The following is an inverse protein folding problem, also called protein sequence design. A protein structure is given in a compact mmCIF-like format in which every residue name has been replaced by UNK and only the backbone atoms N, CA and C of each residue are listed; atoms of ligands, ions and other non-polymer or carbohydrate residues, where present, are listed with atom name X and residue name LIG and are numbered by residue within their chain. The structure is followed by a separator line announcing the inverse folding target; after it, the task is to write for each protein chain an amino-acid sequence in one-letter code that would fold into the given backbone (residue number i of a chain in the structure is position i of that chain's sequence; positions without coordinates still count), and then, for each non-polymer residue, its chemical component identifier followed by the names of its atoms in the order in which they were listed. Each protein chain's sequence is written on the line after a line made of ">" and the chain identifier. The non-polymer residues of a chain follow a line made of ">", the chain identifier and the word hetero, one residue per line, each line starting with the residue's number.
data_IF_047365316178
#
_entry.id   IF_047365316178
#
_cell.length_a   1.000
_cell.length_b   1.000
_cell.length_c   1.000
_cell.angle_alpha   90.00
_cell.angle_beta   90.00
_cell.angle_gamma   90.00
#
_symmetry.space_group_name_H-M   'P 1'
#
loop_
_entity.id
_entity.type
_entity.pdbx_description
1 polymer ?
#
# COMPACT_ATOMS: atom_id res chain seq x y z
N UNK A 1 44.40 -16.78 -13.37
CA UNK A 1 42.96 -17.15 -13.22
C UNK A 1 42.34 -16.99 -11.67
N UNK A 2 42.47 -17.54 -10.91
CA UNK A 2 41.61 -17.59 -9.67
C UNK A 2 42.37 -16.23 -8.76
N UNK A 3 43.48 -15.93 -9.20
CA UNK A 3 43.36 -14.45 -8.36
C UNK A 3 42.63 -13.38 -9.13
N UNK A 4 42.85 -13.06 -10.35
CA UNK A 4 41.94 -12.36 -10.84
C UNK A 4 40.56 -11.97 -11.07
N UNK A 5 39.77 -13.16 -10.70
CA UNK A 5 38.41 -13.37 -10.54
C UNK A 5 38.20 -13.15 -8.78
N UNK A 6 38.88 -13.31 -8.02
CA UNK A 6 39.13 -12.71 -6.91
C UNK A 6 38.71 -11.57 -6.70
N UNK A 7 39.76 -10.79 -7.51
CA UNK A 7 40.24 -9.13 -7.52
C UNK A 7 38.75 -8.57 -8.22
N UNK A 8 38.47 -9.12 -9.05
CA UNK A 8 37.19 -8.60 -9.99
C UNK A 8 35.94 -8.98 -8.97
N UNK A 9 35.77 -9.65 -7.90
CA UNK A 9 34.26 -9.97 -7.26
C UNK A 9 34.73 -9.14 -5.88
N UNK A 10 35.72 -8.66 -5.61
CA UNK A 10 36.12 -7.76 -4.60
C UNK A 10 35.96 -6.04 -5.51
N UNK A 11 36.37 -5.87 -6.60
CA UNK A 11 36.26 -4.56 -7.37
C UNK A 11 34.16 -4.35 -7.31
N UNK A 12 33.95 -5.29 -7.82
CA UNK A 12 32.48 -5.33 -7.84
C UNK A 12 31.77 -5.40 -6.82
N UNK A 13 31.85 -5.74 -5.46
CA UNK A 13 31.09 -5.70 -4.13
C UNK A 13 31.84 -3.77 -3.58
N UNK A 14 32.66 -3.74 -4.07
CA UNK A 14 33.14 -2.03 -3.92
C UNK A 14 32.35 -1.07 -4.38
N UNK A 15 32.01 -1.46 -6.13
CA UNK A 15 31.12 -0.61 -6.60
C UNK A 15 29.53 -0.78 -6.60
N UNK A 16 29.24 -1.80 -5.83
CA UNK A 16 28.01 -2.14 -5.38
C UNK A 16 27.74 -1.73 -4.17
N UNK A 17 28.64 -1.34 -3.13
CA UNK A 17 29.01 -0.75 -1.85
C UNK A 17 28.68 0.76 -1.42
N UNK A 18 29.97 0.81 -2.82
CA UNK A 18 30.08 2.45 -2.86
C UNK A 18 28.54 3.30 -3.59
N UNK A 19 27.48 1.97 -4.30
CA UNK A 19 26.28 2.33 -4.86
C UNK A 19 24.78 2.78 -3.80
N UNK A 20 25.39 2.02 -2.57
CA UNK A 20 24.72 1.71 -1.43
C UNK A 20 24.82 2.88 -0.09
N UNK A 21 25.93 3.59 -0.64
CA UNK A 21 26.56 4.32 0.54
C UNK A 21 27.01 5.95 0.04
N UNK A 22 26.56 5.81 -1.24
CA UNK A 22 26.51 7.58 -1.47
C UNK A 22 25.25 7.93 -1.12
N UNK A 23 25.30 9.15 -0.22
CA UNK A 23 24.27 9.83 0.04
C UNK A 23 23.96 10.40 -1.26
N UNK A 24 22.71 10.42 -1.84
CA UNK A 24 22.92 11.66 -3.24
C UNK A 24 23.13 12.85 -2.68
N UNK A 25 24.56 13.29 -3.82
CA UNK A 25 25.05 14.49 -3.95
C UNK A 25 23.91 15.33 -4.01
N UNK A 26 22.77 15.56 -3.43
CA UNK A 26 21.76 16.94 -4.06
C UNK A 26 23.31 17.95 -3.82
N UNK A 27 23.54 18.37 -4.68
CA UNK A 27 24.06 20.10 -4.69
C UNK A 27 23.06 20.74 -3.92
N UNK A 28 23.95 21.34 -2.61
CA UNK A 28 23.30 21.98 -1.42
C UNK A 28 23.20 23.86 -2.30
N UNK A 29 22.36 23.63 -3.11
CA UNK A 29 21.60 24.80 -3.68
C UNK A 29 20.86 25.40 -2.29
N UNK A 30 21.32 26.09 -1.85
CA UNK A 30 20.46 26.39 -0.51
C UNK A 30 19.04 26.84 -0.71
N UNK A 31 17.97 25.88 -0.61
CA UNK A 31 16.67 25.84 -1.77
C UNK A 31 15.96 26.53 -1.10
N UNK A 32 15.75 28.20 -1.25
CA UNK A 32 15.20 28.94 -0.83
C UNK A 32 13.84 28.77 -0.54
N UNK A 33 12.83 29.15 0.12
CA UNK A 33 11.79 29.14 0.37
C UNK A 33 11.12 30.33 -0.83
N UNK A 34 10.11 30.15 -1.57
CA UNK A 34 9.45 31.02 -2.10
C UNK A 34 8.59 31.48 -1.64
N UNK A 35 7.87 33.15 -1.73
CA UNK A 35 7.02 33.49 -1.40
C UNK A 35 5.83 33.89 -2.12
N UNK A 36 4.77 33.95 -1.64
CA UNK A 36 3.14 33.96 -2.16
C UNK A 36 3.13 34.76 -3.33
N UNK A 37 3.68 36.00 -3.53
CA UNK A 37 3.68 36.69 -4.86
C UNK A 37 4.79 35.98 -6.38
N UNK A 38 5.99 35.63 -5.50
CA UNK A 38 6.56 34.56 -6.77
C UNK A 38 6.02 33.74 -7.08
N UNK A 39 4.94 32.99 -6.00
CA UNK A 39 4.69 31.40 -6.58
C UNK A 39 3.29 32.05 -7.56
N UNK A 40 2.26 33.33 -7.35
CA UNK A 40 1.57 33.56 -8.38
C UNK A 40 1.78 33.74 -9.60
N UNK A 41 3.04 34.34 -9.48
CA UNK A 41 3.60 35.22 -10.89
C UNK A 41 4.33 33.51 -11.63
N UNK A 42 4.85 32.52 -11.39
CA UNK A 42 4.85 31.51 -11.76
C UNK A 42 3.64 30.79 -11.99
N UNK A 43 2.71 30.61 -11.61
CA UNK A 43 1.60 29.65 -11.87
C UNK A 43 1.13 30.91 -12.83
N UNK A 44 1.02 32.22 -13.12
CA UNK A 44 0.04 32.71 -14.52
C UNK A 44 0.63 32.91 -15.02
N UNK A 45 2.25 32.53 -15.54
CA UNK A 45 2.84 32.63 -16.39
C UNK A 45 2.97 31.25 -16.74
N UNK A 46 2.30 29.73 -16.29
CA UNK A 46 2.29 28.01 -16.20
C UNK A 46 1.05 28.33 -17.06
N UNK A 47 0.10 29.29 -16.48
CA UNK A 47 -1.76 28.91 -17.20
C UNK A 47 -1.77 29.96 -18.06
N UNK A 48 -0.56 30.59 -18.61
CA UNK A 48 -0.58 31.53 -19.89
C UNK A 48 -1.80 32.62 -19.90
N UNK A 49 -2.02 32.86 -18.31
CA UNK A 49 -3.07 34.01 -18.36
C UNK A 49 -2.14 35.65 -18.88
N UNK A 50 -2.76 36.45 -19.69
CA UNK A 50 -2.29 37.66 -19.73
C UNK A 50 -2.03 38.48 -19.00
N UNK A 51 -1.70 39.13 -19.14
CA UNK A 51 -0.49 40.07 -18.33
C UNK A 51 -0.63 41.74 -18.68
N UNK A 52 -1.78 42.46 -18.22
CA UNK A 52 -1.35 44.04 -18.35
C UNK A 52 -0.31 44.69 -17.52
N UNK A 53 1.06 44.89 -18.04
CA UNK A 53 2.27 45.40 -17.72
C UNK A 53 1.82 46.58 -17.43
N UNK A 54 0.72 47.25 -17.54
CA UNK A 54 0.79 49.18 -17.55
C UNK A 54 -0.05 49.30 -15.69
N UNK A 55 -0.63 48.09 -15.45
CA UNK A 55 -0.78 48.51 -14.01
C UNK A 55 0.31 48.27 -12.97
N UNK A 56 -0.12 48.55 -11.24
CA UNK A 56 0.65 48.15 -10.33
C UNK A 56 0.69 46.62 -9.99
N UNK A 57 1.74 46.15 -9.90
CA UNK A 57 1.22 44.11 -9.50
C UNK A 57 1.11 43.21 -10.53
N UNK A 58 1.42 43.82 -11.60
CA UNK A 58 0.84 43.30 -12.82
C UNK A 58 0.30 41.64 -12.79
N UNK A 59 1.07 40.65 -12.48
CA UNK A 59 0.75 39.69 -12.11
C UNK A 59 -0.24 39.22 -11.22
N UNK A 60 -0.53 39.59 -10.01
CA UNK A 60 -1.65 39.76 -9.02
C UNK A 60 -2.59 40.70 -9.03
N UNK A 61 -2.43 41.12 -10.28
CA UNK A 61 -3.89 41.93 -10.72
C UNK A 61 -4.68 41.13 -11.67
N UNK A 62 -3.55 40.20 -12.71
CA UNK A 62 -4.07 39.27 -13.75
C UNK A 62 -4.47 37.94 -13.08
N UNK A 63 -4.07 37.45 -11.51
CA UNK A 63 -4.09 36.22 -11.17
C UNK A 63 -5.48 36.98 -10.34
N UNK A 64 -6.25 37.61 -9.90
CA UNK A 64 -7.31 38.18 -9.17
C UNK A 64 -8.48 38.07 -10.38
N UNK A 65 -7.99 39.01 -11.44
CA UNK A 65 -9.49 38.56 -12.86
C UNK A 65 -9.45 37.54 -13.09
N UNK A 66 -8.64 36.33 -13.17
CA UNK A 66 -8.80 34.99 -13.40
C UNK A 66 -9.16 34.46 -12.37
N UNK A 67 -8.99 34.62 -11.51
CA UNK A 67 -9.81 34.15 -10.27
C UNK A 67 -9.30 32.85 -9.52
N UNK A 68 -7.39 32.94 -10.32
CA UNK A 68 -6.41 32.35 -9.46
C UNK A 68 -5.97 32.27 -8.16
N UNK A 69 -6.32 33.90 -7.67
CA UNK A 69 -6.49 34.46 -6.48
C UNK A 69 -7.25 35.30 -6.03
N UNK A 70 -8.11 35.34 -4.77
CA UNK A 70 -9.13 35.89 -4.35
C UNK A 70 -8.38 37.07 -4.59
N UNK A 71 -9.16 38.45 -4.31
CA UNK A 71 -9.28 40.19 -3.50
C UNK A 71 -8.80 39.35 -2.24
N UNK A 72 -7.94 40.43 -1.60
CA UNK A 72 -7.90 40.36 0.09
C UNK A 72 -7.01 38.78 0.86
N UNK A 73 -7.26 37.99 -0.45
CA UNK A 73 -7.47 36.44 0.38
C UNK A 73 -5.54 36.25 1.31
N UNK A 74 -4.75 37.06 0.97
CA UNK A 74 -3.33 36.87 1.71
C UNK A 74 -3.52 38.32 2.57
N UNK A 75 -3.13 38.56 3.55
CA UNK A 75 -3.13 40.18 3.92
C UNK A 75 -1.30 40.72 3.98
N UNK A 76 -1.06 39.86 3.24
CA UNK A 76 0.68 40.19 3.27
C UNK A 76 1.44 38.75 1.98
N UNK A 77 1.90 39.28 0.55
CA UNK A 77 2.25 38.58 -0.47
C UNK A 77 3.70 38.50 -0.83
N UNK A 78 4.74 38.87 0.29
CA UNK A 78 6.21 38.64 0.48
C UNK A 78 6.47 37.51 1.60
N UNK A 79 5.25 37.23 2.25
CA UNK A 79 5.62 35.77 3.15
C UNK A 79 5.90 34.31 2.28
N UNK A 80 6.77 34.01 2.77
CA UNK A 80 6.87 32.91 2.49
C UNK A 80 5.80 31.97 2.49
N UNK A 81 5.32 31.16 1.05
CA UNK A 81 4.03 30.31 0.40
C UNK A 81 4.44 29.12 1.44
N UNK A 82 2.69 28.69 2.33
CA UNK A 82 2.95 27.23 2.98
C UNK A 82 2.43 26.25 2.02
N UNK A 83 2.61 25.24 2.08
CA UNK A 83 2.18 24.00 1.17
C UNK A 83 0.75 24.02 1.02
N UNK A 84 -0.09 24.25 2.11
CA UNK A 84 -1.57 24.14 2.11
C UNK A 84 -2.17 25.31 1.04
N UNK A 85 -1.30 26.56 0.76
CA UNK A 85 -1.54 27.74 0.62
C UNK A 85 -1.24 27.33 -1.17
N UNK A 86 0.10 26.88 -1.41
CA UNK A 86 0.60 26.35 -2.53
C UNK A 86 -0.62 25.26 -3.47
N UNK A 87 -0.98 24.59 -2.53
CA UNK A 87 -1.98 23.43 -3.01
C UNK A 87 -3.06 24.05 -3.77
N UNK A 88 -3.82 25.02 -2.72
CA UNK A 88 -4.99 25.72 -3.15
C UNK A 88 -5.11 26.45 -4.69
N UNK A 89 -3.85 27.45 -4.67
CA UNK A 89 -3.56 27.95 -5.77
C UNK A 89 -3.09 27.47 -7.19
N UNK A 90 -2.71 25.84 -7.06
CA UNK A 90 -2.41 24.69 -7.92
C UNK A 90 -3.61 24.58 -8.05
N UNK A 91 -4.64 24.17 -6.86
CA UNK A 91 -5.75 23.63 -7.85
C UNK A 91 -6.60 24.44 -8.78
N UNK A 92 -6.88 25.91 -8.15
CA UNK A 92 -7.38 26.49 -9.71
C UNK A 92 -6.56 26.38 -10.72
N UNK A 93 -5.15 27.03 -10.81
CA UNK A 93 -3.96 26.73 -11.81
C UNK A 93 -4.70 25.48 -12.86
N UNK A 94 -4.86 24.35 -12.06
CA UNK A 94 -5.30 23.13 -12.93
C UNK A 94 -6.95 23.15 -13.53
N UNK A 95 -7.61 23.74 -12.78
CA UNK A 95 -8.83 24.11 -13.19
C UNK A 95 -8.77 25.45 -14.51
N UNK A 96 -8.21 26.23 -14.36
CA UNK A 96 -8.12 27.10 -15.73
C UNK A 96 -7.53 26.66 -16.92
N UNK A 97 -6.54 25.48 -16.42
CA UNK A 97 -5.73 25.07 -17.50
C UNK A 97 -6.89 24.02 -18.16
N UNK A 98 -7.08 22.90 -17.83
CA UNK A 98 -7.86 21.72 -17.70
C UNK A 98 -9.01 21.50 -17.51
N UNK A 99 -9.79 22.86 -17.13
CA UNK A 99 -10.85 22.62 -16.44
C UNK A 99 -11.56 21.65 -15.30
N UNK A 100 -12.45 21.97 -14.39
CA UNK A 100 -12.91 21.89 -13.32
C UNK A 100 -13.07 19.97 -12.77
N UNK A 101 -12.56 19.44 -13.62
CA UNK A 101 -13.12 18.15 -13.72
C UNK A 101 -12.21 17.11 -12.86
N UNK A 102 -12.29 16.26 -12.21
CA UNK A 102 -11.60 15.25 -11.36
C UNK A 102 -12.08 13.93 -11.10
N UNK A 103 -11.67 12.84 -10.61
CA UNK A 103 -11.87 11.55 -10.17
C UNK A 103 -12.53 11.34 -9.20
N UNK A 104 -14.03 11.39 -8.90
CA UNK A 104 -14.24 11.50 -7.68
C UNK A 104 -14.15 10.01 -6.76
N UNK A 105 -14.66 9.00 -7.59
CA UNK A 105 -14.12 7.81 -6.95
C UNK A 105 -12.85 7.48 -6.24
N UNK A 106 -11.36 8.31 -6.95
CA UNK A 106 -10.13 8.41 -6.60
C UNK A 106 -10.11 9.24 -5.49
N UNK A 107 -10.76 10.74 -5.31
CA UNK A 107 -10.73 11.69 -4.32
C UNK A 107 -11.41 11.07 -2.92
N UNK A 108 -12.33 10.26 -3.25
CA UNK A 108 -13.07 9.28 -2.28
C UNK A 108 -12.13 8.25 -1.65
N UNK A 109 -11.48 7.50 -2.87
CA UNK A 109 -10.53 6.58 -1.77
C UNK A 109 -9.51 7.47 -1.12
N UNK A 110 -8.99 8.70 -1.74
CA UNK A 110 -7.92 9.17 -1.19
C UNK A 110 -8.09 9.66 0.29
N UNK A 111 -9.66 10.26 0.64
CA UNK A 111 -9.97 10.73 1.73
C UNK A 111 -10.38 9.57 2.63
N UNK A 112 -11.21 8.48 2.63
CA UNK A 112 -11.83 7.23 3.30
C UNK A 112 -10.75 6.44 4.02
N UNK A 113 -9.81 6.43 2.71
CA UNK A 113 -8.40 5.34 2.96
C UNK A 113 -7.82 5.89 3.51
N UNK A 114 -7.60 7.51 4.21
CA UNK A 114 -6.62 8.54 4.47
C UNK A 114 -5.07 8.38 3.80
N UNK A 115 -5.00 8.60 2.84
CA UNK A 115 -3.71 8.66 1.76
C UNK A 115 -3.30 9.40 2.38
N UNK A 116 -3.71 10.64 2.82
CA UNK A 116 -3.16 11.71 3.00
C UNK A 116 -3.04 11.89 4.84
N UNK A 117 -1.65 11.34 5.52
CA UNK A 117 -1.51 11.30 7.09
C UNK A 117 -2.38 12.25 7.83
N UNK A 118 -1.95 13.52 7.32
CA UNK A 118 -1.63 14.82 8.01
C UNK A 118 -2.60 15.91 7.61
N UNK A 119 -3.76 15.16 6.85
CA UNK A 119 -4.81 16.31 6.29
C UNK A 119 -5.81 16.84 7.27
N UNK A 120 -5.83 16.59 8.52
CA UNK A 120 -6.77 16.64 9.50
C UNK A 120 -5.87 18.18 10.29
N UNK A 121 -4.46 18.40 9.85
CA UNK A 121 -3.77 19.34 10.08
C UNK A 121 -3.67 20.42 9.27
N UNK A 122 -4.18 20.21 7.79
CA UNK A 122 -4.44 20.97 6.70
C UNK A 122 -5.52 21.77 6.94
N UNK A 123 -5.85 23.45 6.91
CA UNK A 123 -6.97 24.20 7.48
C UNK A 123 -7.96 23.59 6.46
N UNK A 124 -9.01 23.39 6.78
CA UNK A 124 -10.61 22.72 6.46
C UNK A 124 -10.74 23.14 4.99
N UNK A 125 -10.88 24.60 5.37
CA UNK A 125 -10.97 25.45 3.81
C UNK A 125 -10.44 25.01 2.05
N UNK A 126 -9.08 23.91 2.75
CA UNK A 126 -8.00 24.27 2.00
C UNK A 126 -7.71 22.62 1.51
N UNK A 127 -8.53 21.67 2.42
CA UNK A 127 -8.40 20.14 2.62
C UNK A 127 -8.51 19.96 0.89
N UNK A 128 -10.14 19.90 0.39
CA UNK A 128 -10.31 19.89 -0.83
C UNK A 128 -9.62 20.43 -2.18
N UNK A 129 -8.87 21.22 -1.92
CA UNK A 129 -8.02 21.39 -3.36
C UNK A 129 -6.36 20.43 -2.92
N UNK A 130 -6.18 20.20 -1.63
CA UNK A 130 -5.30 19.17 -1.06
C UNK A 130 -5.31 17.91 -1.69
N UNK A 131 -6.94 17.47 -1.30
CA UNK A 131 -7.30 16.04 -2.30
C UNK A 131 -6.96 15.85 -3.85
N UNK A 132 -7.52 17.01 -4.40
CA UNK A 132 -7.41 17.14 -5.67
C UNK A 132 -6.09 17.43 -6.02
N UNK A 133 -4.89 17.67 -5.50
CA UNK A 133 -3.45 17.82 -6.36
C UNK A 133 -3.06 16.53 -5.89
N UNK A 134 -3.68 16.00 -4.87
CA UNK A 134 -2.63 14.99 -4.72
C UNK A 134 -3.12 13.46 -5.49
N UNK A 135 -4.80 13.48 -5.81
CA UNK A 135 -5.53 12.18 -6.57
C UNK A 135 -5.10 12.64 -7.97
N UNK A 136 -4.81 14.17 -8.77
CA UNK A 136 -4.07 14.35 -10.20
C UNK A 136 -2.79 13.92 -10.08
N UNK A 137 -1.98 14.08 -8.97
CA UNK A 137 -0.67 13.41 -8.88
C UNK A 137 0.55 14.49 -9.16
N UNK A 138 -0.26 15.90 -8.73
CA UNK A 138 0.46 16.98 -8.69
C UNK A 138 1.29 17.39 -7.87
N UNK A 139 0.81 17.24 -6.23
CA UNK A 139 1.43 17.54 -5.40
C UNK A 139 0.93 16.17 -4.45
N UNK A 140 1.69 15.07 -4.31
CA UNK A 140 1.97 14.01 -3.72
C UNK A 140 1.91 13.74 -2.06
N UNK A 141 2.58 14.80 -1.47
CA UNK A 141 3.75 14.82 -0.42
C UNK A 141 4.61 14.00 -0.54
N UNK A 142 5.01 14.05 0.67
CA UNK A 142 6.52 13.09 1.26
C UNK A 142 6.22 11.51 1.69
N UNK A 143 7.12 10.82 1.30
CA UNK A 143 7.45 9.97 1.33
C UNK A 143 7.65 8.91 3.07
N UNK A 144 6.67 8.15 3.43
CA UNK A 144 6.47 7.97 4.77
C UNK A 144 7.62 6.85 5.38
N UNK A 145 8.34 5.97 4.39
CA UNK A 145 8.98 5.02 4.37
C UNK A 145 8.38 3.85 3.48
N UNK A 146 8.68 2.51 3.91
CA UNK A 146 8.71 1.05 3.08
C UNK A 146 7.32 0.66 4.04
N UNK A 147 6.34 0.22 3.36
CA UNK A 147 5.34 -0.60 3.81
C UNK A 147 4.27 0.45 3.87
N UNK A 148 4.48 1.68 3.84
CA UNK A 148 3.12 2.62 4.14
C UNK A 148 2.08 2.86 2.87
N UNK A 149 1.24 2.94 3.72
CA UNK A 149 -0.07 3.17 2.33
C UNK A 149 -1.02 4.91 2.39
N UNK A 150 0.02 5.77 3.53
CA UNK A 150 -0.42 6.78 3.22
C UNK A 150 0.93 8.01 3.20
N UNK A 151 1.13 9.13 3.09
CA UNK A 151 1.87 9.86 2.77
C UNK A 151 1.82 11.44 3.99
N UNK A 152 2.66 11.96 4.00
CA UNK A 152 2.62 13.49 4.56
C UNK A 152 2.64 14.19 4.00
N UNK A 153 1.95 15.54 3.97
CA UNK A 153 1.63 16.23 3.18
C UNK A 153 2.58 17.77 3.49
N UNK A 154 2.56 18.01 5.35
CA UNK A 154 3.00 18.85 5.55
C UNK A 154 2.71 20.22 5.22
N UNK A 155 1.05 20.77 5.82
CA UNK A 155 0.52 21.63 4.67
C UNK A 155 1.21 23.25 5.55
N UNK A 156 1.63 23.14 6.55
CA UNK A 156 2.11 24.20 7.47
C UNK A 156 3.34 24.20 7.28
N UNK A 157 4.11 23.74 6.27
CA UNK A 157 5.36 24.18 5.99
C UNK A 157 5.47 24.93 4.77
N UNK A 158 6.47 25.95 4.86
CA UNK A 158 6.85 26.95 3.64
C UNK A 158 7.12 25.72 2.32
N UNK A 159 6.94 26.08 1.26
CA UNK A 159 7.22 25.72 -0.12
C UNK A 159 8.64 26.12 -0.22
N UNK A 160 9.23 25.31 -0.75
CA UNK A 160 11.41 25.69 -1.41
C UNK A 160 10.98 25.83 -3.09
N UNK A 161 11.63 26.77 -3.38
CA UNK A 161 12.34 27.04 -5.25
C UNK A 161 11.95 25.63 -6.01
N UNK A 162 12.50 24.76 -5.59
CA UNK A 162 12.69 23.35 -6.25
C UNK A 162 11.29 22.42 -6.13
N UNK A 163 10.42 22.62 -5.27
CA UNK A 163 9.37 22.12 -4.99
C UNK A 163 8.30 22.37 -5.96
N UNK A 164 8.16 23.78 -6.09
CA UNK A 164 7.36 24.84 -6.50
C UNK A 164 8.28 24.32 -8.12
N UNK A 165 8.99 24.08 -8.80
CA UNK A 165 9.61 23.83 -10.05
C UNK A 165 8.80 22.81 -10.46
N UNK A 166 8.70 21.83 -9.59
CA UNK A 166 8.20 20.05 -9.65
C UNK A 166 6.76 20.34 -9.91
N UNK A 167 6.35 21.37 -9.18
CA UNK A 167 4.82 21.35 -8.94
C UNK A 167 4.19 21.67 -10.39
N UNK A 168 4.84 23.00 -11.16
CA UNK A 168 4.94 23.90 -12.07
C UNK A 168 5.08 22.55 -13.07
N UNK A 169 5.85 21.95 -13.22
CA UNK A 169 6.40 20.83 -14.57
C UNK A 169 5.13 19.71 -14.22
N UNK A 170 4.51 19.41 -13.21
CA UNK A 170 3.70 18.66 -13.33
C UNK A 170 1.88 19.17 -13.92
N UNK A 171 1.86 20.27 -13.14
CA UNK A 171 0.66 21.07 -13.71
C UNK A 171 0.43 21.41 -15.10
N UNK A 172 1.35 21.54 -16.10
CA UNK A 172 1.55 22.16 -16.81
C UNK A 172 1.74 20.85 -18.36
N UNK A 173 2.62 19.76 -17.71
CA UNK A 173 2.31 18.33 -18.37
C UNK A 173 1.83 17.15 -17.68
N UNK A 174 0.77 16.54 -17.93
CA UNK A 174 0.12 15.34 -17.42
C UNK A 174 1.00 14.47 -17.63
N UNK A 175 1.65 14.21 -18.66
CA UNK A 175 1.97 12.81 -17.82
C UNK A 175 3.66 13.09 -17.23
N UNK A 176 3.69 13.95 -16.92
CA UNK A 176 4.64 14.20 -15.56
C UNK A 176 4.25 14.21 -14.44
N UNK A 177 2.80 14.36 -14.46
CA UNK A 177 2.14 13.95 -13.25
C UNK A 177 2.39 12.48 -12.59
N UNK A 178 2.43 12.50 -11.10
CA UNK A 178 2.63 10.76 -10.29
C UNK A 178 1.43 10.33 -10.97
N UNK A 179 1.87 8.68 -10.90
CA UNK A 179 0.65 7.68 -11.21
C UNK A 179 -0.03 7.86 -9.73
N UNK A 180 -1.52 7.67 -9.68
CA UNK A 180 -2.31 6.81 -8.04
C UNK A 180 -2.88 5.91 -9.07
N UNK A 181 -2.95 4.55 -7.58
CA UNK A 181 -4.02 3.26 -8.41
C UNK A 181 -5.29 4.11 -7.62
N UNK A 182 -5.91 3.23 -8.26
CA UNK A 182 -7.12 3.02 -7.78
C UNK A 182 -7.54 3.42 -6.55
N UNK A 183 -7.19 2.83 -5.38
CA UNK A 183 -6.95 3.01 -3.75
C UNK A 183 -6.64 3.90 -3.26
N UNK A 184 -5.94 5.07 -3.98
CA UNK A 184 -5.46 6.08 -3.75
C UNK A 184 -3.72 6.61 -3.72
N UNK A 185 -2.82 4.82 -3.71
CA UNK A 185 -1.55 5.23 -3.25
C UNK A 185 -0.65 5.73 -4.69
N UNK A 186 0.76 6.02 -3.80
CA UNK A 186 1.62 6.85 -5.18
C UNK A 186 2.28 5.47 -6.00
N UNK A 187 2.19 5.44 -7.02
CA UNK A 187 2.84 4.24 -8.18
C UNK A 187 3.99 4.66 -8.30
N UNK A 188 5.19 3.74 -9.03
CA UNK A 188 6.64 4.35 -9.72
C UNK A 188 6.55 3.90 -10.81
N UNK A 189 7.32 4.04 -11.76
CA UNK A 189 6.93 3.89 -12.85
C UNK A 189 8.32 3.57 -13.90
N UNK A 190 9.45 2.96 -12.36
CA UNK A 190 11.07 3.20 -12.58
C UNK A 190 11.55 2.77 -11.29
N UNK A 191 12.42 1.91 -11.70
CA UNK A 191 13.60 0.62 -10.37
C UNK A 191 12.35 -0.48 -10.40
N UNK A 192 11.61 -0.42 -11.53
CA UNK A 192 10.46 -1.89 -11.61
C UNK A 192 10.97 -3.31 -11.05
N UNK A 193 10.29 -4.63 -10.42
CA UNK A 193 10.60 -5.23 -10.39
C UNK A 193 10.93 -6.33 -11.54
N UNK A 194 11.42 -7.42 -11.53
CA UNK A 194 11.96 -7.93 -12.90
C UNK A 194 10.62 -8.84 -13.20
N UNK A 195 10.10 -8.91 -12.42
CA UNK A 195 7.95 -9.34 -13.20
C UNK A 195 6.88 -8.69 -12.71
N UNK A 196 7.37 -7.39 -13.09
CA UNK A 196 6.17 -5.79 -13.02
C UNK A 196 5.01 -6.02 -13.92
N UNK A 197 5.29 -6.90 -14.82
CA UNK A 197 4.19 -7.52 -15.89
C UNK A 197 3.31 -7.91 -15.39
N UNK A 198 3.63 -8.55 -14.14
CA UNK A 198 2.68 -9.43 -13.40
C UNK A 198 1.39 -8.59 -12.37
N UNK A 199 1.80 -7.66 -12.71
CA UNK A 199 0.94 -6.31 -11.69
C UNK A 199 0.39 -5.08 -12.39
N UNK A 200 -0.88 -4.78 -12.00
CA UNK A 200 -1.12 -3.98 -12.60
C UNK A 200 -0.82 -2.71 -12.83
N UNK A 201 0.12 -2.09 -11.09
CA UNK A 201 1.04 -1.45 -11.00
C UNK A 201 1.92 -1.81 -9.98
N UNK A 202 3.11 -0.97 -9.11
CA UNK A 202 4.07 -0.94 -9.02
C UNK A 202 4.07 0.29 -7.87
N UNK A 203 3.42 0.01 -6.34
CA UNK A 203 3.75 0.91 -5.66
C UNK A 203 5.18 1.71 -5.05
N UNK A 204 5.57 2.49 -4.82
CA UNK A 204 6.36 3.58 -4.52
C UNK A 204 6.97 3.50 -3.28
N UNK A 205 6.19 2.72 -2.30
CA UNK A 205 6.18 2.58 -1.00
C UNK A 205 6.76 1.33 -0.70
N UNK A 206 6.98 0.18 -1.93
CA UNK A 206 6.99 -1.16 -1.79
C UNK A 206 8.16 -1.87 -2.73
N UNK A 207 9.30 -2.25 -1.93
CA UNK A 207 10.56 -2.29 -2.47
C UNK A 207 10.31 -3.78 -3.72
N UNK A 208 11.42 -4.20 -4.66
CA UNK A 208 11.09 -4.83 -5.72
C UNK A 208 11.16 -6.08 -4.95
N UNK A 209 11.97 -6.30 -3.43
CA UNK A 209 11.63 -8.11 -2.85
C UNK A 209 10.16 -8.51 -2.82
N UNK A 210 9.30 -7.70 -2.76
CA UNK A 210 7.89 -7.76 -2.25
C UNK A 210 7.66 -8.48 -3.42
N UNK A 211 7.47 -8.03 -4.44
CA UNK A 211 6.73 -8.33 -5.91
C UNK A 211 7.46 -9.75 -6.65
N UNK A 212 9.35 -9.56 -6.04
CA UNK A 212 9.70 -10.90 -6.64
C UNK A 212 9.92 -12.36 -5.88
N UNK A 213 9.02 -12.07 -4.88
CA UNK A 213 8.83 -13.01 -3.83
C UNK A 213 7.84 -13.90 -4.67
N UNK A 214 8.13 -15.02 -5.09
CA UNK A 214 7.49 -16.57 -5.61
C UNK A 214 5.84 -16.37 -5.28
N UNK A 215 4.99 -16.49 -6.41
CA UNK A 215 4.35 -16.85 -6.21
C UNK A 215 3.32 -18.33 -5.72
N UNK A 216 2.21 -19.25 -5.34
CA UNK A 216 2.45 -20.20 -5.01
C UNK A 216 2.12 -20.84 -6.01
N UNK A 217 1.60 -20.86 -7.25
CA UNK A 217 2.16 -21.36 -8.53
C UNK A 217 3.33 -21.47 -9.27
N UNK A 218 4.07 -20.82 -8.65
CA UNK A 218 5.52 -20.60 -9.10
C UNK A 218 6.23 -21.66 -8.39
N UNK A 219 5.86 -22.19 -7.37
CA UNK A 219 6.71 -22.96 -6.45
C UNK A 219 6.59 -24.30 -6.21
N UNK A 220 4.73 -24.55 -6.79
CA UNK A 220 4.08 -25.96 -6.79
C UNK A 220 4.97 -26.95 -8.28
N UNK A 221 4.66 -27.87 -8.11
CA UNK A 221 4.91 -29.55 -9.03
C UNK A 221 3.47 -29.48 -9.73
N UNK A 222 3.57 -29.10 -11.29
CA UNK A 222 2.41 -29.88 -11.58
C UNK A 222 2.59 -30.60 -12.51
N UNK A 223 1.60 -31.87 -12.36
CA UNK A 223 1.22 -33.03 -13.46
C UNK A 223 0.20 -32.89 -14.46
N UNK A 224 0.69 -33.92 -15.61
CA UNK A 224 -0.08 -34.33 -16.56
C UNK A 224 -0.50 -35.61 -15.66
N UNK A 225 -1.96 -36.08 -16.77
CA UNK A 225 -2.89 -37.49 -16.16
C UNK A 225 -2.08 -38.47 -15.94
N UNK A 226 -0.96 -38.74 -16.92
CA UNK A 226 0.32 -39.58 -16.92
C UNK A 226 1.09 -39.63 -15.80
N UNK A 227 0.87 -38.86 -14.93
CA UNK A 227 1.72 -38.34 -13.50
C UNK A 227 3.34 -38.22 -14.36
N UNK A 228 3.53 -37.50 -15.62
CA UNK A 228 4.79 -36.73 -16.02
C UNK A 228 4.22 -35.35 -15.69
N UNK A 229 5.57 -34.64 -15.16
CA UNK A 229 5.73 -32.99 -15.18
C UNK A 229 5.45 -32.11 -16.14
N UNK A 230 4.67 -30.74 -15.64
CA UNK A 230 4.50 -29.93 -16.62
C UNK A 230 4.40 -28.75 -16.01
N UNK A 231 4.59 -27.82 -16.99
CA UNK A 231 4.45 -25.92 -16.72
C UNK A 231 2.62 -25.68 -16.43
N UNK A 232 2.87 -24.79 -14.85
CA UNK A 232 1.39 -24.39 -14.90
C UNK A 232 1.08 -23.27 -15.98
N UNK A 233 -0.28 -23.45 -16.41
CA UNK A 233 -1.16 -22.56 -17.47
C UNK A 233 -2.38 -21.72 -16.67
N UNK A 234 -1.88 -20.77 -17.40
CA UNK A 234 -2.44 -19.38 -16.90
C UNK A 234 -4.08 -19.61 -17.14
N UNK A 235 -5.42 -19.38 -16.51
CA UNK A 235 -6.69 -19.07 -16.52
C UNK A 235 -7.08 -20.61 -16.32
N UNK A 236 -6.10 -21.81 -16.12
CA UNK A 236 -6.17 -23.32 -15.51
C UNK A 236 -6.15 -24.03 -14.28
N UNK A 237 -4.07 -23.24 -13.83
CA UNK A 237 -4.06 -23.33 -12.23
C UNK A 237 -3.89 -22.46 -12.01
N UNK A 238 -3.79 -21.45 -12.57
CA UNK A 238 -3.75 -20.29 -11.67
C UNK A 238 -4.37 -18.83 -12.37
N UNK A 239 -4.32 -17.57 -11.86
CA UNK A 239 -4.19 -16.21 -12.41
C UNK A 239 -3.53 -15.34 -11.69
N UNK A 240 -2.47 -14.50 -12.31
CA UNK A 240 -1.91 -13.56 -11.65
C UNK A 240 -2.75 -12.39 -11.57
N UNK A 241 -2.26 -11.38 -10.99
CA UNK A 241 -2.53 -9.94 -10.53
C UNK A 241 -3.42 -9.46 -11.57
N UNK A 242 -2.17 -8.90 -12.74
CA UNK A 242 -2.68 -8.24 -13.68
C UNK A 242 -3.88 -8.73 -14.38
N UNK A 243 -4.35 -10.14 -13.99
CA UNK A 243 -5.62 -10.44 -15.27
C UNK A 243 -6.55 -10.92 -14.06
N UNK A 244 -6.74 -10.90 -12.93
CA UNK A 244 -7.65 -11.42 -11.63
C UNK A 244 -9.20 -10.48 -11.89
N UNK A 245 -8.73 -9.55 -12.61
CA UNK A 245 -10.25 -8.95 -12.85
C UNK A 245 -10.61 -9.60 -14.09
N UNK A 246 -10.11 -9.82 -14.85
CA UNK A 246 -10.49 -10.10 -16.31
C UNK A 246 -11.44 -11.71 -16.29
N UNK A 247 -11.48 -12.17 -14.77
CA UNK A 247 -11.77 -13.65 -14.48
C UNK A 247 -13.02 -13.51 -14.53
N UNK A 248 -13.65 -14.81 -14.86
CA UNK A 248 -15.39 -14.83 -14.11
C UNK A 248 -14.80 -15.40 -12.70
N UNK A 249 -15.72 -14.71 -11.83
CA UNK A 249 -15.77 -15.27 -10.79
C UNK A 249 -16.83 -16.55 -10.95
N UNK A 250 -16.82 -17.78 -10.10
CA UNK A 250 -17.46 -18.86 -10.15
C UNK A 250 -18.23 -19.68 -8.73
N UNK A 251 -19.59 -19.34 -8.80
CA UNK A 251 -19.71 -19.68 -7.20
C UNK A 251 -19.62 -21.56 -7.15
N UNK A 252 -19.33 -21.57 -5.89
CA UNK A 252 -19.36 -23.38 -5.65
C UNK A 252 -20.29 -23.99 -6.01
N UNK A 253 -21.84 -23.74 -5.58
CA UNK A 253 -23.05 -24.54 -5.70
C UNK A 253 -23.79 -24.27 -6.56
N UNK A 254 -23.41 -23.91 -7.61
CA UNK A 254 -23.87 -23.28 -8.76
C UNK A 254 -23.55 -23.26 -9.91
N UNK A 255 -22.33 -23.08 -9.98
CA UNK A 255 -20.79 -22.48 -10.56
C UNK A 255 -21.92 -21.25 -11.62
N UNK A 256 -22.13 -20.47 -11.00
CA UNK A 256 -22.56 -18.89 -11.79
C UNK A 256 -21.62 -18.62 -11.91
N UNK A 257 -21.90 -17.44 -12.65
CA UNK A 257 -20.41 -16.70 -13.59
C UNK A 257 -20.73 -15.15 -13.11
N UNK A 258 -20.01 -14.63 -12.48
CA UNK A 258 -20.05 -13.17 -12.41
C UNK A 258 -18.71 -12.45 -12.96
N UNK A 259 -18.73 -11.28 -13.15
CA UNK A 259 -18.15 -10.39 -13.25
C UNK A 259 -16.49 -10.54 -12.14
N UNK A 260 -15.64 -10.81 -12.15
CA UNK A 260 -14.60 -10.48 -11.20
C UNK A 260 -14.35 -9.09 -10.98
N UNK A 261 -14.33 -8.28 -11.56
CA UNK A 261 -14.15 -6.74 -11.31
C UNK A 261 -15.06 -5.94 -10.49
N UNK A 262 -16.91 -6.66 -10.42
CA UNK A 262 -17.88 -6.16 -9.74
C UNK A 262 -17.82 -6.84 -8.31
N UNK A 263 -16.90 -8.17 -7.93
CA UNK A 263 -16.98 -8.91 -7.04
C UNK A 263 -15.64 -7.91 -6.25
N UNK A 264 -14.44 -8.00 -6.69
CA UNK A 264 -13.19 -7.35 -6.23
C UNK A 264 -13.86 -5.95 -5.35
N UNK A 265 -14.16 -5.15 -6.58
CA UNK A 265 -15.15 -3.71 -6.21
C UNK A 265 -15.96 -3.67 -4.66
N UNK A 266 -16.43 -4.46 -4.96
CA UNK A 266 -17.82 -4.44 -3.89
C UNK A 266 -16.51 -5.48 -2.34
N UNK A 267 -16.29 -6.28 -2.61
CA UNK A 267 -15.64 -7.16 -1.47
C UNK A 267 -13.79 -6.88 -1.12
N UNK A 268 -12.97 -6.70 -2.16
CA UNK A 268 -11.66 -6.64 -1.51
C UNK A 268 -11.16 -5.88 -0.41
N UNK A 269 -11.58 -5.01 -0.45
CA UNK A 269 -11.05 -3.99 0.82
C UNK A 269 -11.74 -4.86 2.40
N UNK A 270 -12.80 -5.80 1.82
CA UNK A 270 -13.29 -6.72 3.23
C UNK A 270 -11.89 -7.69 3.20
N UNK A 271 -11.91 -8.52 2.16
CA UNK A 271 -10.74 -9.01 2.48
C UNK A 271 -9.23 -9.20 3.20
N UNK A 272 -9.10 -7.92 2.46
CA UNK A 272 -7.83 -7.06 2.77
C UNK A 272 -8.00 -6.89 4.50
N UNK A 273 -8.92 -6.51 5.12
CA UNK A 273 -9.05 -6.15 6.56
C UNK A 273 -9.32 -7.06 7.39
N UNK A 274 -9.41 -8.33 6.56
CA UNK A 274 -9.46 -9.68 7.58
C UNK A 274 -7.97 -10.67 7.47
N UNK A 275 -7.22 -10.21 6.23
CA UNK A 275 -6.00 -10.67 6.55
C UNK A 275 -5.13 -9.62 7.20
N UNK A 276 -5.40 -8.65 7.45
CA UNK A 276 -4.38 -7.47 8.29
C UNK A 276 -4.74 -7.59 9.33
N UNK A 277 -6.66 -8.03 10.09
CA UNK A 277 -6.41 -8.33 11.42
C UNK A 277 -6.18 -9.71 11.96
N UNK A 278 -6.16 -10.47 10.96
CA UNK A 278 -5.98 -11.56 11.27
C UNK A 278 -4.56 -11.90 11.82
N UNK A 279 -3.49 -11.03 10.76
CA UNK A 279 -1.67 -10.95 10.79
C UNK A 279 -1.82 -9.88 12.15
N UNK A 280 -2.18 -9.05 12.14
CA UNK A 280 -2.21 -7.93 13.72
C UNK A 280 -2.17 -8.91 14.77
N UNK A 281 -2.91 -9.51 14.73
CA UNK A 281 -3.75 -10.39 16.21
C UNK A 281 -2.89 -11.47 16.83
N UNK A 282 -2.35 -11.72 15.35
CA UNK A 282 -1.14 -12.97 15.82
C UNK A 282 0.10 -12.69 15.91
N UNK A 283 0.43 -11.89 15.50
CA UNK A 283 1.78 -10.79 15.72
C UNK A 283 1.96 -9.65 16.45
N UNK A 284 1.10 -9.53 17.33
CA UNK A 284 0.96 -8.86 18.74
C UNK A 284 0.22 -9.00 19.68
N UNK A 285 1.02 -10.14 20.10
CA UNK A 285 0.86 -11.12 21.36
C UNK A 285 1.17 -10.83 22.71
N UNK A 286 0.50 -11.02 23.99
CA UNK A 286 1.35 -11.19 25.15
C UNK A 286 0.60 -11.84 25.89
N UNK A 287 0.92 -13.05 26.50
CA UNK A 287 0.49 -13.97 27.37
C UNK A 287 0.01 -13.96 27.99
N UNK A 288 0.22 -12.62 29.19
CA UNK A 288 -0.19 -12.24 29.95
C UNK A 288 -1.92 -11.17 30.26
N UNK A 289 -1.64 -11.09 28.86
CA UNK A 289 -2.91 -10.24 28.36
C UNK A 289 -3.86 -10.53 26.99
N UNK A 290 -3.54 -12.06 26.99
CA UNK A 290 -4.54 -12.87 25.85
C UNK A 290 -5.83 -13.55 26.48
N UNK A 291 -7.24 -12.88 25.92
CA UNK A 291 -8.54 -13.47 26.58
C UNK A 291 -9.29 -13.66 25.51
N UNK A 292 -10.49 -13.73 25.92
CA UNK A 292 -11.95 -13.65 25.25
C UNK A 292 -11.72 -12.58 24.30
N UNK A 293 -11.62 -11.49 24.23
CA UNK A 293 -11.70 -10.57 23.10
C UNK A 293 -10.68 -10.30 22.73
N UNK A 294 -9.32 -11.19 22.73
CA UNK A 294 -8.36 -11.46 22.03
C UNK A 294 -8.83 -12.88 20.52
N UNK A 295 -9.21 -13.69 21.08
CA UNK A 295 -10.01 -14.88 20.83
C UNK A 295 -11.06 -14.47 19.91
N UNK A 296 -12.44 -13.88 20.46
CA UNK A 296 -13.25 -13.16 19.73
C UNK A 296 -12.66 -12.80 18.05
N UNK A 297 -11.57 -12.08 18.39
CA UNK A 297 -10.67 -10.87 17.27
C UNK A 297 -10.53 -11.90 15.74
N UNK A 298 -9.63 -12.74 16.97
CA UNK A 298 -8.83 -13.93 15.80
C UNK A 298 -9.99 -14.63 15.21
N UNK A 299 -10.62 -15.60 15.61
CA UNK A 299 -12.08 -15.66 15.09
C UNK A 299 -13.10 -15.68 14.39
N UNK A 300 -13.41 -14.01 14.29
CA UNK A 300 -13.79 -13.38 13.66
C UNK A 300 -13.21 -13.55 11.96
N UNK A 301 -11.90 -13.63 12.12
CA UNK A 301 -11.24 -13.30 10.61
C UNK A 301 -11.49 -14.50 9.67
N UNK A 302 -11.82 -15.81 10.22
CA UNK A 302 -11.78 -17.36 9.82
C UNK A 302 -13.22 -17.12 9.63
N UNK A 303 -14.15 -18.46 8.63
CA UNK A 303 -14.93 -18.84 8.38
C UNK A 303 -16.19 -19.16 9.28
N UNK A 304 -17.80 -18.33 9.64
CA UNK A 304 -18.14 -18.43 11.01
C UNK A 304 -19.71 -19.66 10.16
N UNK A 305 -19.38 -20.65 10.23
CA UNK A 305 -20.30 -21.45 9.56
C UNK A 305 -21.98 -20.69 10.43
N UNK A 306 -22.85 -20.70 9.72
CA UNK A 306 -24.33 -20.33 10.15
C UNK A 306 -25.38 -20.48 9.33
N UNK A 307 -25.58 -21.38 8.80
CA UNK A 307 -26.31 -21.70 7.59
C UNK A 307 -27.65 -22.82 8.41
N UNK A 308 -27.51 -23.25 9.95
CA UNK A 308 -28.23 -23.22 10.69
C UNK A 308 -28.34 -24.78 10.94
N UNK A 309 -27.33 -25.62 10.37
CA UNK A 309 -26.81 -27.09 10.26
C UNK A 309 -25.99 -27.21 11.60
N UNK A 310 -27.16 -28.81 12.19
CA UNK A 310 -26.23 -28.76 13.22
C UNK A 310 -24.85 -28.95 13.71
N UNK A 311 -23.99 -29.30 12.28
CA UNK A 311 -22.75 -29.36 12.24
C UNK A 311 -21.78 -27.97 12.33
N UNK A 312 -22.80 -26.83 11.82
CA UNK A 312 -21.84 -25.69 12.22
C UNK A 312 -21.61 -25.21 13.71
N UNK A 313 -22.18 -25.49 14.31
CA UNK A 313 -21.75 -25.40 16.25
C UNK A 313 -20.57 -26.34 16.15
N UNK A 314 -20.17 -27.39 15.42
CA UNK A 314 -19.38 -28.09 15.84
C UNK A 314 -17.73 -28.06 15.12
N UNK A 315 -18.05 -27.03 13.65
CA UNK A 315 -17.10 -26.38 12.63
C UNK A 315 -16.53 -25.15 13.61
N UNK A 316 -17.69 -24.24 13.96
CA UNK A 316 -16.89 -23.41 14.57
C UNK A 316 -16.29 -23.40 16.26
N UNK A 317 -16.98 -24.70 16.83
CA UNK A 317 -16.22 -25.23 17.92
C UNK A 317 -14.52 -25.14 17.75
N UNK A 318 -14.28 -26.29 16.76
CA UNK A 318 -13.19 -26.39 16.24
C UNK A 318 -12.20 -25.67 16.55
N UNK A 319 -12.23 -24.88 15.53
CA UNK A 319 -11.20 -23.67 15.24
C UNK A 319 -11.05 -22.88 16.59
N UNK A 320 -12.33 -22.59 17.36
CA UNK A 320 -12.49 -21.96 18.30
C UNK A 320 -11.40 -22.39 19.40
N UNK A 321 -11.65 -23.81 19.42
CA UNK A 321 -10.91 -24.69 20.49
C UNK A 321 -9.48 -25.30 20.27
N UNK A 322 -8.56 -25.14 18.41
CA UNK A 322 -7.85 -24.75 18.01
C UNK A 322 -7.00 -23.61 18.67
N UNK A 323 -7.75 -22.19 18.93
CA UNK A 323 -7.10 -21.16 19.16
C UNK A 323 -6.80 -21.21 20.63
N UNK A 324 -7.88 -21.68 21.43
CA UNK A 324 -7.35 -22.07 22.82
C UNK A 324 -6.29 -22.93 23.17
N UNK A 325 -6.17 -24.03 22.13
CA UNK A 325 -5.16 -24.70 22.28
C UNK A 325 -3.73 -24.34 21.95
N UNK A 326 -3.56 -23.00 20.99
CA UNK A 326 -2.51 -22.25 20.94
C UNK A 326 -2.27 -21.56 22.68
N UNK A 327 -3.56 -20.62 22.85
CA UNK A 327 -3.20 -20.03 23.63
C UNK A 327 -2.60 -20.93 25.48
N UNK A 328 -3.03 -21.57 25.42
CA UNK A 328 -2.08 -22.65 26.22
C UNK A 328 -0.78 -22.71 26.28
N UNK A 329 -0.70 -23.39 24.60
CA UNK A 329 0.89 -23.16 24.47
C UNK A 329 1.55 -22.41 24.50
N UNK A 330 1.32 -21.07 24.09
CA UNK A 330 2.13 -19.39 24.15
C UNK A 330 2.21 -19.22 25.88
N UNK A 331 0.88 -19.43 26.39
CA UNK A 331 1.00 -18.87 27.91
C UNK A 331 2.07 -20.10 28.64
N UNK A 332 2.21 -21.54 28.49
CA UNK A 332 3.32 -22.44 29.15
C UNK A 332 4.64 -21.80 28.78
N UNK A 333 4.74 -21.37 27.29
CA UNK A 333 6.08 -20.60 26.76
C UNK A 333 6.33 -19.08 27.14
N UNK A 334 5.88 -18.80 27.68
CA UNK A 334 5.49 -17.37 28.14
C UNK A 334 6.10 -16.48 26.71
N UNK A 335 5.00 -16.68 25.86
CA UNK A 335 5.04 -15.72 24.74
C UNK A 335 4.81 -14.39 24.36
N UNK A 336 5.74 -13.41 24.05
CA UNK A 336 5.78 -11.73 23.99
C UNK A 336 5.80 -11.41 22.23
N UNK A 337 5.26 -11.22 21.73
CA UNK A 337 5.42 -10.75 20.14
C UNK A 337 4.98 -9.12 19.99
N UNK A 338 5.81 -8.35 19.42
CA UNK A 338 5.04 -7.10 18.65
C UNK A 338 5.55 -6.98 17.42
N UNK A 339 4.98 -6.66 16.61
CA UNK A 339 4.92 -6.12 15.29
C UNK A 339 5.18 -4.70 15.19
N UNK A 340 5.81 -4.49 14.27
CA UNK A 340 5.86 -2.95 13.48
C UNK A 340 5.59 -2.96 12.46
N UNK A 341 5.36 -3.46 11.46
CA UNK A 341 4.23 -3.50 10.30
C UNK A 341 3.48 -4.87 10.12
N UNK A 342 2.70 -4.63 9.60
CA UNK A 342 0.99 -5.31 9.12
C UNK A 342 1.03 -4.49 7.69
N UNK A 343 1.27 -5.23 6.46
CA UNK A 343 1.01 -4.25 5.41
C UNK A 343 0.29 -5.43 3.87
N UNK A 344 -0.69 -5.27 3.82
CA UNK A 344 -1.45 -6.01 3.25
C UNK A 344 -1.57 -5.54 1.75
N UNK A 345 -1.22 -5.91 0.61
CA UNK A 345 -1.37 -4.84 -0.88
C UNK A 345 -2.63 -5.61 -1.43
N UNK A 346 -3.32 -5.04 -1.94
CA UNK A 346 -4.32 -5.89 -2.62
C UNK A 346 -4.28 -6.36 -4.29
N UNK A 347 -2.99 -5.28 -4.93
CA UNK A 347 -2.64 -4.96 -6.04
C UNK A 347 -1.90 -6.69 -6.40
N UNK A 348 -1.64 -7.03 -4.84
CA UNK A 348 -0.98 -8.43 -5.19
C UNK A 348 -1.97 -9.49 -5.35
N UNK A 349 -3.50 -9.51 -5.40
CA UNK A 349 -4.17 -10.41 -5.56
C UNK A 349 -3.92 -11.71 -6.21
N UNK A 350 -4.31 -12.78 -6.33
CA UNK A 350 -3.77 -13.91 -7.36
C UNK A 350 -5.27 -15.20 -7.20
N UNK A 351 -4.85 -15.80 -8.01
CA UNK A 351 -5.53 -17.21 -7.86
C UNK A 351 -4.63 -17.97 -8.12
N UNK A 352 -4.21 -18.86 -7.03
CA UNK A 352 -4.01 -20.72 -7.43
C UNK A 352 -4.69 -21.83 -6.56
N UNK A 353 -4.89 -22.06 -5.80
CA UNK A 353 -5.31 -23.03 -4.86
C UNK A 353 -6.23 -22.52 -3.86
N UNK A 354 -6.24 -20.91 -3.76
CA UNK A 354 -7.03 -20.54 -3.52
C UNK A 354 -7.04 -18.85 -3.88
N UNK A 355 -7.79 -17.89 -3.16
CA UNK A 355 -7.31 -16.45 -3.78
C UNK A 355 -6.27 -15.83 -2.65
N UNK A 356 -5.10 -15.99 -3.00
CA UNK A 356 -4.29 -15.17 -2.16
C UNK A 356 -3.88 -13.84 -2.31
N UNK A 357 -3.94 -12.94 -0.85
CA UNK A 357 -2.93 -11.60 -1.32
C UNK A 357 -1.76 -11.20 0.02
N UNK A 358 -0.58 -11.22 -0.72
CA UNK A 358 0.05 -10.79 -0.44
C UNK A 358 0.52 -9.84 0.53
N UNK A 359 0.88 -9.83 1.88
CA UNK A 359 1.11 -9.02 3.45
C UNK A 359 2.68 -8.77 3.11
N UNK A 360 3.65 -7.67 3.56
CA UNK A 360 4.78 -7.52 4.44
C UNK A 360 4.22 -7.63 6.01
N UNK A 361 4.96 -8.68 6.69
CA UNK A 361 5.19 -8.22 7.81
C UNK A 361 6.40 -8.25 8.36
N UNK A 362 6.46 -7.33 9.60
CA UNK A 362 7.75 -7.35 10.90
C UNK A 362 7.50 -7.00 12.11
N UNK A 363 7.96 -8.35 12.63
CA UNK A 363 7.42 -8.88 14.12
C UNK A 363 9.03 -8.68 15.17
N UNK A 364 9.17 -8.91 16.41
CA UNK A 364 9.74 -9.02 17.41
C UNK A 364 9.50 -10.21 17.89
N UNK A 365 9.93 -11.44 18.70
CA UNK A 365 10.05 -12.09 19.59
C UNK A 365 11.04 -11.37 20.76
N UNK A 366 9.84 -10.93 21.70
CA UNK A 366 10.53 -10.36 22.54
C UNK A 366 10.98 -11.21 23.93
N UNK A 367 9.77 -12.42 24.23
CA UNK A 367 9.80 -13.37 25.18
C UNK A 367 9.56 -14.86 24.26
N UNK A 368 9.88 -15.94 24.95
CA UNK A 368 9.42 -17.10 24.72
C UNK A 368 10.53 -18.31 25.65
N UNK A 369 10.34 -19.10 26.38
CA UNK A 369 10.96 -19.76 26.81
C UNK A 369 11.84 -21.24 25.66
N UNK A 370 10.66 -21.46 24.80
CA UNK A 370 11.86 -22.05 23.25
C UNK A 370 10.86 -21.44 22.17
N UNK A 371 11.76 -21.07 21.36
CA UNK A 371 11.48 -20.75 19.84
C UNK A 371 11.60 -21.64 18.78
N UNK A 372 11.91 -22.99 18.94
CA UNK A 372 12.30 -24.03 18.16
C UNK A 372 10.98 -24.58 17.70
N UNK A 373 9.71 -24.87 18.13
CA UNK A 373 8.19 -25.06 17.78
C UNK A 373 7.76 -23.77 17.83
N UNK A 374 7.62 -23.48 16.63
CA UNK A 374 7.07 -21.90 15.94
C UNK A 374 5.57 -22.09 16.18
N UNK A 375 5.06 -23.25 15.66
CA UNK A 375 3.20 -23.41 16.07
C UNK A 375 3.23 -22.83 17.65
N UNK A 376 3.75 -22.93 18.96
CA UNK A 376 3.87 -22.33 19.59
C UNK A 376 3.55 -21.16 20.17
N UNK A 377 4.12 -20.22 19.15
CA UNK A 377 4.68 -19.09 19.44
C UNK A 377 3.35 -18.45 18.78
N UNK A 378 3.09 -18.45 17.00
CA UNK A 378 2.76 -17.91 16.29
C UNK A 378 1.37 -18.54 16.30
N UNK A 379 -0.02 -18.16 16.00
CA UNK A 379 -0.96 -18.89 15.40
C UNK A 379 -0.80 -19.15 13.88
N UNK A 380 -1.42 -20.25 13.64
CA UNK A 380 -1.64 -20.60 12.08
C UNK A 380 -1.55 -22.58 12.26
N UNK A 381 -2.30 -22.79 10.65
CA UNK A 381 -2.03 -23.75 10.20
C UNK A 381 -0.38 -24.89 10.08
N UNK A 382 0.16 -23.84 9.58
CA UNK A 382 2.13 -24.24 10.10
C UNK A 382 2.84 -22.52 9.82
N UNK A 383 3.94 -22.88 10.75
CA UNK A 383 4.84 -22.10 10.76
C UNK A 383 6.16 -21.92 10.87
N UNK A 384 6.73 -21.73 10.06
CA UNK A 384 8.27 -22.04 9.52
C UNK A 384 9.03 -20.84 9.36
N UNK A 385 9.57 -20.38 10.32
CA UNK A 385 10.10 -18.91 9.72
C UNK A 385 11.59 -19.45 10.28
N UNK A 386 12.87 -19.31 8.80
CA UNK A 386 13.91 -19.63 8.77
C UNK A 386 15.06 -18.83 9.44
N UNK A 387 15.58 -19.50 10.66
CA UNK A 387 16.40 -18.37 11.71
C UNK A 387 15.95 -17.77 12.07
N UNK A 388 14.74 -18.00 12.55
CA UNK A 388 14.15 -17.35 13.56
C UNK A 388 15.03 -16.82 15.04
N UNK A 389 14.88 -15.63 15.60
CA UNK A 389 15.97 -15.37 16.86
C UNK A 389 15.07 -14.24 18.12
N UNK A 390 14.65 -14.53 19.11
CA UNK A 390 14.72 -13.94 20.31
C UNK A 390 15.14 -12.58 20.28
N UNK A 391 14.61 -11.58 20.29
CA UNK A 391 14.94 -9.87 20.41
C UNK A 391 15.53 -9.49 19.13
N UNK A 392 15.55 -9.93 17.88
CA UNK A 392 15.98 -9.46 16.33
C UNK A 392 14.40 -9.56 15.95
N UNK A 393 14.50 -7.99 15.15
CA UNK A 393 13.07 -8.18 14.08
C UNK A 393 13.30 -8.57 12.74
N UNK A 394 12.29 -9.45 12.54
CA UNK A 394 12.09 -10.48 11.88
C UNK A 394 11.11 -9.63 10.45
N UNK A 395 11.40 -9.67 9.01
CA UNK A 395 10.75 -8.89 7.77
C UNK A 395 10.65 -10.04 6.90
N UNK A 396 9.53 -10.53 6.61
CA UNK A 396 9.17 -11.16 5.38
C UNK A 396 8.23 -10.64 4.97
N UNK A 397 7.89 -11.63 3.57
CA UNK A 397 6.57 -11.58 2.97
C UNK A 397 5.60 -12.85 2.89
N UNK A 398 4.57 -13.05 2.83
CA UNK A 398 3.49 -13.76 3.17
C UNK A 398 2.60 -13.54 2.20
N UNK A 399 2.19 -14.58 1.95
CA UNK A 399 0.61 -15.17 1.04
C UNK A 399 -0.56 -15.84 1.96
N UNK A 400 -1.04 -15.39 1.97
CA UNK A 400 -2.33 -14.93 3.32
C UNK A 400 -3.91 -15.74 1.88
N UNK A 401 -4.40 -17.00 2.45
CA UNK A 401 -5.60 -17.11 1.60
C UNK A 401 -6.76 -16.82 1.95
N UNK A 402 -7.56 -16.60 1.53
CA UNK A 402 -8.81 -16.11 1.52
C UNK A 402 -9.43 -16.74 0.45
N UNK A 403 -11.43 -17.44 1.25
CA UNK A 403 -11.49 -18.47 0.65
C UNK A 403 -12.82 -18.34 1.42
N UNK A 404 -14.06 -19.18 1.11
CA UNK A 404 -15.35 -19.08 1.58
C UNK A 404 -16.06 -20.66 1.49
N UNK A 405 -16.42 -21.44 2.76
CA UNK A 405 -17.07 -22.51 2.81
C UNK A 405 -18.48 -22.19 2.42
N UNK A 406 -19.02 -20.98 2.00
CA UNK A 406 -20.32 -20.93 1.35
C UNK A 406 -20.42 -21.55 -0.15
N UNK A 407 -20.73 -21.98 -0.95
CA UNK A 407 -21.36 -22.06 -2.37
C UNK A 407 -21.83 -20.89 -3.21
N UNK A 408 -22.32 -19.94 -2.29
CA UNK A 408 -23.25 -19.40 -3.08
C UNK A 408 -23.07 -17.96 -2.97
N UNK A 409 -21.79 -17.99 -2.59
CA UNK A 409 -21.23 -16.27 -1.48
C UNK A 409 -20.43 -15.80 -3.09
N UNK A 410 -20.87 -14.36 -2.86
CA UNK A 410 -20.27 -13.56 -4.03
C UNK A 410 -18.80 -12.46 -3.20
N UNK A 411 -18.10 -13.77 -2.75
CA UNK A 411 -17.21 -12.80 -1.36
C UNK A 411 -17.23 -12.29 -0.50
N UNK A 412 -18.78 -11.44 0.04
CA UNK A 412 -19.04 -10.65 1.01
C UNK A 412 -18.49 -11.58 2.49
N UNK A 413 -18.66 -12.90 2.49
CA UNK A 413 -18.39 -13.54 3.94
C UNK A 413 -16.76 -14.58 3.89
N UNK A 414 -16.21 -14.18 2.20
CA UNK A 414 -14.70 -15.01 2.72
C UNK A 414 -13.94 -14.58 3.80
N UNK A 415 -13.20 -15.38 3.83
CA UNK A 415 -12.28 -15.01 5.59
C UNK A 415 -10.98 -15.62 5.08
N UNK A 416 -10.33 -15.81 5.68
CA UNK A 416 -8.79 -16.66 6.08
C UNK A 416 -9.30 -18.18 6.48
N UNK A 417 -8.37 -18.50 5.22
CA UNK A 417 -8.59 -20.24 5.09
C UNK A 417 -7.19 -20.73 4.83
N UNK A 418 -5.84 -20.08 4.27
CA UNK A 418 -5.01 -19.94 4.27
C UNK A 418 -3.91 -19.44 5.28
N UNK A 419 -3.53 -19.62 6.39
CA UNK A 419 -3.16 -18.68 7.14
C UNK A 419 -1.48 -18.99 7.73
N UNK A 420 -1.20 -19.75 6.76
CA UNK A 420 0.50 -20.19 6.75
C UNK A 420 1.30 -19.10 6.97
N UNK A 421 2.53 -19.12 8.08
CA UNK A 421 3.69 -17.80 7.55
C UNK A 421 5.05 -18.81 8.00
N UNK A 422 5.63 -19.10 6.20
CA UNK A 422 6.16 -19.37 5.82
C UNK A 422 7.57 -18.97 5.11
N UNK A 423 8.93 -18.85 5.84
CA UNK A 423 10.47 -18.57 4.96
C UNK A 423 10.21 -19.23 3.66
N UNK A 424 10.11 -18.83 2.55
CA UNK A 424 10.02 -19.02 0.81
C UNK A 424 11.81 -19.17 0.89
#
# INVERSE_FOLDING_TARGET
>A
MKKIKKMLLILLSIVLVIELAMPTMKSEAKNKNITIEEYIQKLVVATKIKVDNTVENPYLSAAIAEGLVKDGEYKDYSVNIKREDAALLTNRADEILHGKTYNEDLYHQVKNKKRIKDLNKVSASKRDAVIKVFEKGIIVGDYDGIFTHDRTFRGKDNLNSSEASTILVRLTNKKKRRKISADGQVIRTTNLPKNYRSYEYILAAFPNSFYEMKMDWQIGTYFHNDGSKRKPVEYKDYVRPVNIKKEKFITGAHLDKYNMEDILNASLDRWVNKVKTNLETRLNVDYRTVGTKWINKLRGTYFIFDSGYPDDAFQNKRKTDDIKEYIKAMKKNKVIIKSSIVSVEPSTLYEGSNYYIRACIQFKIISAKNIKNQDDLIFGNHIYIKNLKKKKWTRMYVDIGVGTSNGSSLGEDYAVFDDEIISR
#
